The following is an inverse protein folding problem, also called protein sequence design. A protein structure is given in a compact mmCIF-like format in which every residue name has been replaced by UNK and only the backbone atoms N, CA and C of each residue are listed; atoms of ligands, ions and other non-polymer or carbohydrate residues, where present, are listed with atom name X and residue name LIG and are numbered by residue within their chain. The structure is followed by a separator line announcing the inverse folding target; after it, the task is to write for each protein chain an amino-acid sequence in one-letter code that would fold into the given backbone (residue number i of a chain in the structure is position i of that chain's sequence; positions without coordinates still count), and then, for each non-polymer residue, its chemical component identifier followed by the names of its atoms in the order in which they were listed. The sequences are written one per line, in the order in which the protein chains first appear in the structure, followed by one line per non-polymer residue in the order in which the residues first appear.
data_IF_279114374647
#
_entry.id   IF_279114374647
#
_cell.length_a   1.000
_cell.length_b   1.000
_cell.length_c   1.000
_cell.angle_alpha   90.00
_cell.angle_beta   90.00
_cell.angle_gamma   90.00
#
_symmetry.space_group_name_H-M   'P 1'
#
loop_
_entity.id
_entity.type
_entity.pdbx_description
1 polymer ?
#
# COMPACT_ATOMS: atom_id res chain seq x y z
N UNK A 1 -5.15 8.09 -6.86
CA UNK A 1 -6.83 8.68 -6.58
C UNK A 1 -8.09 7.96 -7.05
N UNK A 2 -9.26 8.32 -5.68
CA UNK A 2 -10.20 7.59 -5.97
C UNK A 2 -10.37 7.72 -7.54
N UNK A 3 -10.57 6.97 -8.48
CA UNK A 3 -10.99 6.81 -9.58
C UNK A 3 -11.55 5.46 -9.46
N UNK A 4 -12.92 5.57 -10.72
CA UNK A 4 -14.15 4.64 -10.70
C UNK A 4 -14.53 4.43 -9.28
N UNK A 5 -14.45 2.90 -9.12
CA UNK A 5 -15.03 2.09 -8.21
C UNK A 5 -14.18 1.97 -7.01
N UNK A 6 -13.04 2.60 -6.91
CA UNK A 6 -11.96 2.33 -5.92
C UNK A 6 -11.57 3.82 -5.12
N UNK A 7 -11.37 3.55 -3.09
CA UNK A 7 -11.08 4.68 -3.11
C UNK A 7 -9.13 5.00 -3.29
N UNK A 8 -9.00 4.66 -4.44
CA UNK A 8 -7.11 4.81 -4.10
C UNK A 8 -6.32 3.37 -3.65
N UNK A 9 -7.37 2.46 -2.53
CA UNK A 9 -6.94 1.07 -2.89
C UNK A 9 -7.80 0.34 -2.85
N UNK A 10 -7.20 -1.17 -3.20
CA UNK A 10 -8.08 -2.01 -3.36
C UNK A 10 -7.69 -3.47 -2.97
N UNK A 11 -8.61 -4.16 -2.35
CA UNK A 11 -7.45 -5.12 -1.31
C UNK A 11 -7.90 -6.49 -2.76
N UNK A 12 -6.57 -6.70 -3.27
CA UNK A 12 -6.85 -7.61 -4.62
C UNK A 12 -7.19 -9.46 -3.92
N UNK A 13 -6.99 -9.94 -2.52
CA UNK A 13 -7.46 -10.98 -2.20
C UNK A 13 -8.32 -11.43 -1.21
N UNK A 14 -9.25 -10.19 -1.03
CA UNK A 14 -10.58 -10.08 -0.46
C UNK A 14 -12.08 -10.05 -2.02
N UNK A 15 -12.37 -11.73 -2.40
CA UNK A 15 -12.96 -11.44 -2.62
C UNK A 15 -13.36 -13.30 -3.07
N UNK A 16 -14.78 -13.74 -4.10
CA UNK A 16 -14.84 -14.75 -4.27
C UNK A 16 -14.32 -15.32 -5.60
N UNK A 17 -13.70 -16.90 -5.23
CA UNK A 17 -13.41 -17.50 -6.79
C UNK A 17 -14.44 -17.74 -6.73
N UNK A 18 -14.77 -17.96 -8.65
CA UNK A 18 -16.05 -18.12 -9.56
C UNK A 18 -15.30 -18.91 -10.52
N UNK A 19 -15.73 -19.97 -11.06
CA UNK A 19 -15.36 -21.05 -12.22
C UNK A 19 -14.63 -20.01 -13.29
N UNK A 20 -15.32 -18.74 -13.68
CA UNK A 20 -14.76 -18.30 -14.53
C UNK A 20 -13.76 -17.11 -14.28
N UNK A 21 -13.87 -16.50 -13.09
CA UNK A 21 -12.76 -15.30 -12.34
C UNK A 21 -13.28 -15.41 -10.81
N UNK A 22 -11.72 -14.37 -10.54
CA UNK A 22 -12.62 -13.64 -9.50
C UNK A 22 -12.93 -12.79 -9.41
N UNK A 23 -13.72 -12.68 -8.28
CA UNK A 23 -14.60 -11.33 -7.66
C UNK A 23 -14.05 -10.80 -6.65
N UNK A 24 -13.85 -9.67 -6.86
CA UNK A 24 -13.47 -8.71 -5.78
C UNK A 24 -14.61 -8.25 -4.85
N UNK A 25 -14.35 -8.31 -3.94
CA UNK A 25 -15.55 -8.29 -2.62
C UNK A 25 -15.35 -7.21 -1.56
N UNK A 26 -15.77 -6.29 -1.48
CA UNK A 26 -15.70 -5.02 -0.18
C UNK A 26 -15.24 -3.61 -0.56
N UNK A 27 -15.61 -2.71 -0.26
CA UNK A 27 -15.11 -1.33 -0.26
C UNK A 27 -14.75 -0.89 0.86
N UNK A 28 -13.21 -0.35 0.48
CA UNK A 28 -12.38 0.32 1.71
C UNK A 28 -13.14 1.79 1.51
N UNK A 29 -12.82 2.27 2.80
CA UNK A 29 -13.02 3.87 3.53
C UNK A 29 -12.32 4.70 2.02
N UNK A 30 -13.66 6.04 1.67
CA UNK A 30 -12.56 6.35 0.85
C UNK A 30 -11.94 7.44 1.60
N UNK A 31 -11.34 8.59 0.53
CA UNK A 31 -10.04 9.24 1.71
C UNK A 31 -10.92 10.65 2.20
N UNK A 32 -11.18 11.55 3.32
CA UNK A 32 -11.85 12.37 3.68
C UNK A 32 -11.53 13.88 1.96
N UNK A 33 -12.70 14.51 1.67
CA UNK A 33 -12.94 14.96 1.03
C UNK A 33 -11.51 16.32 1.13
N UNK A 34 -11.23 16.79 2.62
CA UNK A 34 -9.91 18.06 2.62
C UNK A 34 -9.06 17.51 1.81
N UNK A 35 -8.50 16.17 2.49
CA UNK A 35 -7.55 15.17 1.80
C UNK A 35 -7.22 15.01 0.44
N UNK A 36 -8.38 14.89 -0.04
CA UNK A 36 -8.42 14.66 -1.64
C UNK A 36 -8.36 15.90 -2.16
N UNK A 37 -8.55 17.36 -1.60
CA UNK A 37 -8.79 18.59 -2.36
C UNK A 37 -7.27 18.66 -2.65
N UNK A 38 -6.67 18.75 -0.84
CA UNK A 38 -5.23 19.07 -0.72
C UNK A 38 -4.62 18.09 -2.38
N UNK A 39 -4.39 16.80 -2.63
CA UNK A 39 -3.75 16.17 -3.41
C UNK A 39 -4.17 17.12 -4.76
N UNK A 40 -5.59 17.00 -5.32
CA UNK A 40 -5.60 17.99 -6.65
C UNK A 40 -5.11 19.08 -6.74
N UNK A 41 -5.10 19.88 -5.32
CA UNK A 41 -4.12 21.04 -5.34
C UNK A 41 -2.58 20.95 -5.68
N UNK A 42 -2.54 19.76 -4.89
CA UNK A 42 -0.40 19.39 -5.26
C UNK A 42 0.24 19.12 -6.16
N UNK A 43 -1.31 18.16 -6.67
CA UNK A 43 -1.25 18.04 -8.42
C UNK A 43 -0.69 18.69 -9.19
N UNK A 44 -2.24 19.97 -9.17
CA UNK A 44 -2.18 20.58 -10.54
C UNK A 44 -0.65 21.88 -10.26
N UNK A 45 -0.43 22.13 -8.47
CA UNK A 45 0.84 23.11 -8.29
C UNK A 45 1.88 22.42 -9.13
N UNK A 46 2.32 21.17 -9.06
CA UNK A 46 3.95 20.03 -9.45
C UNK A 46 3.10 19.97 -11.03
N UNK A 47 2.44 20.59 -11.99
CA UNK A 47 2.64 20.59 -13.32
C UNK A 47 3.22 21.73 -13.40
N UNK A 48 3.90 22.68 -12.72
CA UNK A 48 4.40 24.00 -13.24
C UNK A 48 6.02 24.17 -11.98
N UNK A 49 6.00 23.13 -10.99
CA UNK A 49 6.96 23.40 -10.11
C UNK A 49 7.50 22.53 -9.58
N UNK A 50 8.59 22.00 -9.14
CA UNK A 50 9.32 21.09 -8.94
C UNK A 50 8.81 20.78 -7.32
N UNK A 51 8.55 19.27 -6.85
CA UNK A 51 8.75 18.57 -5.58
C UNK A 51 9.49 18.90 -4.59
N UNK A 52 9.33 19.32 -3.28
CA UNK A 52 10.09 19.39 -2.43
C UNK A 52 11.06 18.04 -1.95
N UNK A 53 10.48 17.22 -2.29
CA UNK A 53 11.11 15.67 -1.57
C UNK A 53 12.90 15.33 -1.11
N UNK A 54 13.12 16.38 -2.51
CA UNK A 54 14.74 15.72 -2.53
C UNK A 54 15.24 16.56 -1.59
N UNK A 55 14.59 18.16 -1.15
CA UNK A 55 15.05 19.04 0.00
C UNK A 55 14.84 18.82 1.04
N UNK A 56 13.50 17.96 1.43
CA UNK A 56 13.13 17.08 2.91
C UNK A 56 13.97 16.05 2.93
N UNK A 57 14.59 15.35 2.34
CA UNK A 57 15.27 14.07 2.07
C UNK A 57 16.51 14.73 2.66
N UNK A 58 17.51 15.98 1.91
CA UNK A 58 18.72 15.83 2.13
C UNK A 58 18.56 17.13 4.00
N UNK A 59 17.69 18.05 3.75
CA UNK A 59 17.82 18.12 5.24
C UNK A 59 16.89 17.66 5.95
N UNK A 60 16.91 16.15 5.83
CA UNK A 60 16.35 15.61 7.03
C UNK A 60 18.15 14.12 7.19
N UNK A 61 18.32 13.95 6.17
CA UNK A 61 20.26 13.59 6.80
C UNK A 61 20.98 14.44 7.07
N UNK A 62 20.66 15.67 6.96
CA UNK A 62 21.93 16.83 7.70
C UNK A 62 21.76 16.79 9.46
N UNK A 63 20.34 16.22 9.72
CA UNK A 63 20.40 16.10 11.15
C UNK A 63 20.84 15.14 12.22
N UNK A 64 21.17 14.44 11.43
CA UNK A 64 22.47 13.06 12.01
C UNK A 64 22.95 12.02 11.11
N UNK A 65 23.89 11.48 11.74
CA UNK A 65 24.64 10.55 11.07
C UNK A 65 23.94 9.29 10.55
N UNK A 66 23.19 8.79 11.58
CA UNK A 66 22.37 7.98 11.39
C UNK A 66 21.30 7.32 10.48
N UNK A 67 20.71 9.21 9.70
CA UNK A 67 19.97 9.12 8.96
C UNK A 67 20.62 9.36 7.10
N UNK A 68 21.81 9.07 7.12
CA UNK A 68 22.52 8.63 6.13
C UNK A 68 21.88 7.66 5.29
N UNK A 69 21.70 6.76 6.29
CA UNK A 69 21.35 4.92 5.79
C UNK A 69 20.21 5.69 4.72
N UNK A 70 19.03 6.71 4.70
CA UNK A 70 17.95 6.75 4.01
C UNK A 70 18.36 8.02 2.96
N UNK A 71 19.53 8.06 2.71
CA UNK A 71 20.00 8.54 1.27
C UNK A 71 19.66 8.33 -0.08
N UNK A 72 19.77 8.56 -0.96
CA UNK A 72 19.02 7.44 -2.31
C UNK A 72 20.27 6.58 -2.76
N UNK A 73 19.82 5.21 -2.91
CA UNK A 73 21.20 4.28 -3.56
C UNK A 73 21.61 4.70 -4.81
N UNK A 74 23.12 4.15 -5.40
CA UNK A 74 23.35 4.24 -6.59
C UNK A 74 22.59 3.78 -7.47
N UNK A 75 22.45 4.19 -8.67
CA UNK A 75 21.51 3.90 -10.18
C UNK A 75 21.89 2.54 -10.01
N UNK A 76 23.15 1.79 -9.88
CA UNK A 76 23.36 0.77 -10.49
C UNK A 76 22.75 -0.25 -9.83
N UNK A 77 22.12 -0.50 -8.56
CA UNK A 77 21.00 -0.83 -7.68
C UNK A 77 20.16 -0.66 -7.98
N UNK A 78 19.78 0.05 -9.68
CA UNK A 78 17.84 0.10 -9.86
C UNK A 78 17.72 -0.65 -10.64
N UNK A 79 17.85 -1.75 -10.39
CA UNK A 79 17.94 -2.66 -11.92
C UNK A 79 16.38 -3.68 -12.02
N UNK A 80 15.91 -3.60 -13.33
CA UNK A 80 14.68 -4.45 -13.56
C UNK A 80 14.93 -5.72 -14.63
N UNK A 81 14.63 -6.88 -14.10
CA UNK A 81 15.25 -7.73 -15.04
C UNK A 81 13.33 -8.07 -15.95
N UNK A 82 13.66 -8.92 -16.91
CA UNK A 82 12.29 -9.14 -17.86
C UNK A 82 11.95 -10.26 -16.77
N UNK A 83 10.43 -10.35 -17.00
CA UNK A 83 9.27 -11.09 -16.24
C UNK A 83 9.32 -12.07 -16.23
N UNK A 84 10.20 -12.85 -17.23
CA UNK A 84 9.91 -14.14 -17.26
C UNK A 84 12.01 -14.76 -16.71
N UNK A 85 12.54 -14.33 -16.49
CA UNK A 85 13.71 -14.49 -15.55
C UNK A 85 13.44 -14.33 -14.27
N UNK A 86 14.07 -15.42 -13.31
CA UNK A 86 13.41 -15.58 -12.15
C UNK A 86 15.00 -15.61 -11.37
N UNK A 87 14.92 -15.00 -9.88
CA UNK A 87 16.27 -15.23 -9.16
C UNK A 87 16.15 -16.42 -8.99
N UNK A 88 17.30 -17.26 -9.17
CA UNK A 88 18.18 -18.80 -8.65
C UNK A 88 18.39 -18.43 -7.46
N UNK A 89 18.02 -19.10 -6.22
CA UNK A 89 17.41 -19.42 -4.57
C UNK A 89 18.55 -18.83 -4.11
N UNK A 90 17.86 -18.45 -2.84
CA UNK A 90 18.60 -18.44 -1.53
C UNK A 90 19.54 -17.08 -1.07
N UNK A 91 19.99 -16.08 -1.88
CA UNK A 91 20.91 -15.16 -2.23
C UNK A 91 20.10 -13.80 -2.44
N UNK A 92 20.04 -13.03 -1.13
CA UNK A 92 19.32 -11.98 -1.35
C UNK A 92 19.78 -10.45 -2.47
N UNK A 93 20.85 -10.79 -2.89
CA UNK A 93 21.24 -9.86 -3.97
C UNK A 93 21.61 -10.59 -5.46
N UNK A 94 20.93 -9.46 -6.29
CA UNK A 94 20.96 -10.28 -7.71
C UNK A 94 22.64 -10.05 -8.42
N UNK A 95 23.12 -9.95 -7.59
CA UNK A 95 25.28 -10.10 -7.73
C UNK A 95 25.12 -10.71 -8.51
N UNK A 96 25.22 -12.27 -8.34
CA UNK A 96 24.91 -13.33 -9.11
C UNK A 96 23.68 -13.54 -10.69
N UNK A 97 23.08 -12.39 -10.76
CA UNK A 97 21.86 -12.75 -11.77
C UNK A 97 22.70 -12.20 -12.99
N UNK A 98 21.93 -12.74 -13.98
CA UNK A 98 22.36 -12.32 -15.38
C UNK A 98 21.84 -10.89 -15.91
N UNK A 99 22.59 -10.11 -15.87
CA UNK A 99 22.62 -8.75 -16.45
C UNK A 99 22.36 -8.65 -17.97
N UNK A 100 22.38 -9.59 -18.65
CA UNK A 100 21.89 -9.77 -20.04
C UNK A 100 20.10 -9.49 -20.09
N UNK A 101 19.54 -10.20 -19.03
CA UNK A 101 18.49 -9.90 -18.49
C UNK A 101 17.84 -8.88 -18.41
N UNK A 102 18.70 -7.53 -17.70
CA UNK A 102 17.92 -6.43 -17.68
C UNK A 102 17.23 -5.80 -19.03
N UNK A 103 16.72 -5.19 -18.37
CA UNK A 103 15.18 -4.26 -19.46
C UNK A 103 16.36 -2.82 -19.56
N UNK A 104 16.68 -2.57 -20.74
CA UNK A 104 17.07 -1.51 -21.09
C UNK A 104 16.01 -0.54 -21.02
N UNK A 105 16.24 0.28 -20.37
CA UNK A 105 15.50 1.74 -19.98
C UNK A 105 16.15 2.99 -20.54
N UNK A 106 15.34 4.04 -21.12
CA UNK A 106 16.28 5.38 -20.85
C UNK A 106 16.45 6.25 -19.59
N UNK A 107 17.39 6.58 -19.99
CA UNK A 107 18.43 7.32 -18.73
C UNK A 107 17.03 8.35 -18.53
N UNK A 108 17.01 8.50 -16.89
CA UNK A 108 16.19 9.45 -16.50
C UNK A 108 16.23 10.85 -16.59
N UNK A 109 15.58 11.95 -16.83
CA UNK A 109 16.05 13.17 -17.26
C UNK A 109 16.15 13.75 -15.55
N UNK A 110 15.83 13.24 -14.84
CA UNK A 110 16.03 13.56 -13.21
C UNK A 110 15.95 12.83 -12.27
N UNK A 111 17.41 13.01 -11.43
CA UNK A 111 17.83 11.72 -10.79
C UNK A 111 16.58 11.71 -9.07
N UNK A 112 15.58 12.74 -9.23
CA UNK A 112 14.71 12.64 -7.43
C UNK A 112 13.55 11.91 -8.08
N UNK A 113 12.76 11.43 -7.18
CA UNK A 113 11.87 11.27 -6.59
C UNK A 113 10.84 11.54 -7.24
N UNK A 114 9.56 11.05 -8.04
CA UNK A 114 8.64 11.60 -9.21
C UNK A 114 7.32 10.92 -8.32
N UNK A 115 5.78 11.56 -8.08
CA UNK A 115 5.44 11.19 -7.38
C UNK A 115 3.75 11.10 -8.62
N UNK A 116 3.09 9.61 -8.41
CA UNK A 116 2.66 9.03 -8.83
C UNK A 116 1.14 9.31 -8.45
N UNK A 117 0.14 8.81 -9.15
CA UNK A 117 -1.21 9.06 -8.78
C UNK A 117 -2.12 8.19 -9.48
N UNK A 118 -2.57 7.06 -8.52
CA UNK A 118 -2.91 5.79 -8.95
C UNK A 118 -3.72 5.01 -7.74
N UNK A 119 -3.79 3.82 -8.33
CA UNK A 119 -4.53 2.67 -7.48
C UNK A 119 -3.61 1.89 -6.83
N UNK A 120 -3.35 1.75 -5.36
CA UNK A 120 -2.64 0.56 -4.95
C UNK A 120 -3.49 -0.73 -4.59
N UNK A 121 -2.81 -1.47 -4.84
CA UNK A 121 -3.02 -3.22 -4.43
C UNK A 121 -2.51 -3.40 -3.69
N UNK A 122 -3.08 -3.87 -2.26
CA UNK A 122 -3.11 -4.37 -1.04
C UNK A 122 -3.49 -5.76 -0.95
N UNK A 123 -2.58 -6.83 0.09
CA UNK A 123 -3.34 -7.64 0.48
C UNK A 123 -2.21 -8.52 1.14
N UNK A 124 -2.85 -9.90 1.68
CA UNK A 124 -1.68 -9.94 3.24
C UNK A 124 -0.70 -11.02 2.80
N UNK A 125 -0.22 -11.05 0.99
CA UNK A 125 1.34 -11.49 1.11
C UNK A 125 1.84 -11.01 0.27
N UNK A 126 3.10 -10.43 0.38
CA UNK A 126 4.24 -10.43 -0.52
C UNK A 126 3.94 -10.87 -1.84
N UNK A 127 3.82 -9.80 -2.93
CA UNK A 127 3.77 -10.09 -4.59
C UNK A 127 5.61 -10.36 -4.77
N UNK A 128 6.07 -11.51 -5.16
CA UNK A 128 7.12 -11.51 -5.15
C UNK A 128 7.55 -12.69 -6.80
N UNK A 129 6.26 -12.81 -7.31
CA UNK A 129 6.09 -13.61 -8.30
C UNK A 129 5.23 -12.68 -9.63
N UNK A 130 6.23 -12.61 -11.07
CA UNK A 130 5.67 -11.88 -11.93
C UNK A 130 4.08 -12.90 -12.49
N UNK A 131 3.81 -13.78 -12.90
CA UNK A 131 2.93 -14.59 -12.97
C UNK A 131 1.65 -13.83 -12.02
N UNK A 132 1.65 -14.07 -10.63
CA UNK A 132 0.89 -13.67 -9.86
C UNK A 132 0.85 -12.19 -9.83
N UNK A 133 1.67 -11.43 -10.27
CA UNK A 133 1.42 -9.87 -10.09
C UNK A 133 0.45 -9.69 -11.61
N UNK A 134 1.05 -10.46 -12.66
CA UNK A 134 0.33 -10.56 -13.75
C UNK A 134 -1.54 -10.97 -13.86
N UNK A 135 -1.43 -12.33 -12.95
CA UNK A 135 -3.05 -12.42 -12.69
C UNK A 135 -3.89 -11.25 -12.01
N UNK A 136 -3.10 -10.58 -10.97
CA UNK A 136 -3.77 -9.16 -10.42
C UNK A 136 -3.64 -8.29 -11.11
N UNK A 137 -3.12 -7.28 -11.99
CA UNK A 137 -3.24 -6.79 -12.86
C UNK A 137 -4.35 -7.13 -14.03
N UNK A 138 -4.75 -8.58 -14.64
CA UNK A 138 -5.96 -8.45 -15.12
C UNK A 138 -6.79 -8.55 -14.71
N UNK A 139 -7.11 -8.94 -13.11
CA UNK A 139 -8.15 -8.78 -12.50
C UNK A 139 -8.87 -7.58 -11.80
N UNK A 140 -7.68 -6.83 -11.83
CA UNK A 140 -8.24 -5.59 -10.90
C UNK A 140 -7.87 -4.41 -11.75
N UNK A 141 -7.21 -4.69 -13.28
CA UNK A 141 -6.92 -3.26 -14.09
C UNK A 141 -5.97 -2.87 -13.51
N UNK A 142 -5.92 -1.29 -13.90
CA UNK A 142 -4.62 -0.55 -13.96
C UNK A 142 -3.96 0.15 -12.28
N UNK A 143 -2.86 -1.59 -12.12
CA UNK A 143 -2.55 -0.60 -10.33
C UNK A 143 -0.66 -0.54 -10.24
N UNK A 144 -0.81 0.61 -9.93
CA UNK A 144 0.89 1.23 -9.58
C UNK A 144 1.75 0.54 -8.96
N UNK A 145 1.09 0.21 -7.74
CA UNK A 145 2.00 -0.93 -7.10
C UNK A 145 1.03 -1.86 -5.91
N UNK A 146 2.20 -2.87 -4.85
CA UNK A 146 1.43 -3.63 -4.48
C UNK A 146 2.14 -3.57 -2.98
N UNK A 147 1.42 -3.56 -2.24
CA UNK A 147 1.56 -3.49 -0.62
C UNK A 147 0.68 -4.51 0.42
N UNK A 148 0.92 -4.25 1.40
CA UNK A 148 0.45 -5.27 3.04
C UNK A 148 -0.30 -5.16 3.79
N UNK A 149 -0.64 -3.83 3.79
CA UNK A 149 -1.33 -3.12 5.39
C UNK A 149 -2.16 -2.08 4.92
N UNK A 150 -2.38 -1.17 3.80
CA UNK A 150 -3.60 -0.19 3.68
C UNK A 150 -4.62 -0.82 3.61
N UNK A 151 -5.22 -1.90 3.20
CA UNK A 151 -6.15 -2.55 3.09
C UNK A 151 -6.67 -2.32 4.41
N UNK A 152 -6.38 -2.66 5.14
CA UNK A 152 -6.78 -3.13 7.01
C UNK A 152 -6.76 -1.31 7.46
N UNK A 153 -5.65 -1.03 7.38
CA UNK A 153 -6.17 0.53 8.16
C UNK A 153 -7.10 1.37 7.52
N UNK A 154 -7.67 1.49 5.73
CA UNK A 154 -8.32 1.88 5.66
C UNK A 154 -9.89 1.26 5.38
N UNK A 155 -9.56 0.31 6.48
CA UNK A 155 -11.20 -0.19 7.10
C UNK A 155 -11.60 0.27 8.44
N UNK A 156 -10.60 1.22 8.79
CA UNK A 156 -11.06 1.32 10.16
C UNK A 156 -11.22 3.21 10.17
N UNK A 157 -10.05 3.66 8.77
CA UNK A 157 -9.57 5.16 9.23
C UNK A 157 -10.12 5.59 7.64
N UNK A 158 -10.38 6.28 7.28
CA UNK A 158 -10.94 7.53 6.19
C UNK A 158 -9.38 8.05 6.08
N UNK A 159 -8.30 7.61 4.94
CA UNK A 159 -6.79 8.27 4.91
C UNK A 159 -6.73 8.22 3.19
N UNK A 160 -5.88 9.03 3.05
CA UNK A 160 -4.94 8.77 2.21
C UNK A 160 -3.45 8.06 2.39
N UNK A 161 -3.37 6.84 0.95
CA UNK A 161 -1.78 5.96 1.30
C UNK A 161 -1.22 6.45 -0.01
N UNK A 162 0.16 6.79 1.08
CA UNK A 162 1.67 7.10 0.20
C UNK A 162 2.05 6.16 0.56
N UNK A 163 3.01 5.65 -0.85
CA UNK A 163 4.25 4.63 -0.38
C UNK A 163 5.11 5.14 -1.77
N UNK A 164 6.29 4.68 -0.85
CA UNK A 164 7.16 4.67 -1.34
C UNK A 164 7.97 3.48 -2.36
N UNK A 165 8.51 3.17 -3.77
CA UNK A 165 8.63 2.53 -4.48
C UNK A 165 10.35 1.99 -3.93
N UNK A 166 10.42 0.37 -3.29
CA UNK A 166 11.04 -0.24 -2.48
C UNK A 166 11.92 -1.32 -3.99
N UNK A 167 10.87 -1.85 -5.05
CA UNK A 167 11.22 -3.04 -5.49
C UNK A 167 10.03 -3.37 -6.58
N UNK A 168 10.73 -4.50 -7.78
CA UNK A 168 9.41 -4.29 -8.68
C UNK A 168 8.27 -5.33 -8.37
N UNK A 169 8.45 -5.73 -7.17
CA UNK A 169 7.07 -6.91 -7.02
C UNK A 169 7.30 -8.59 -7.76
N UNK A 170 8.85 -8.46 -7.46
CA UNK A 170 9.19 -9.61 -8.50
C UNK A 170 10.34 -10.42 -7.70
N UNK A 171 10.80 -11.78 -8.11
CA UNK A 171 11.70 -12.68 -7.53
C UNK A 171 13.17 -11.91 -7.10
N UNK A 172 13.10 -10.66 -7.44
CA UNK A 172 14.20 -10.34 -7.34
C UNK A 172 14.42 -8.72 -5.89
N UNK A 173 12.81 -8.63 -5.69
CA UNK A 173 12.84 -7.91 -4.76
C UNK A 173 13.59 -7.91 -3.56
N UNK A 174 14.89 -6.93 -3.37
CA UNK A 174 16.15 -6.68 -1.87
C UNK A 174 15.27 -5.77 -1.13
N UNK A 175 16.68 -5.32 -0.01
CA UNK A 175 16.00 -4.29 0.83
C UNK A 175 16.96 -2.97 0.79
N UNK A 176 17.67 -2.75 -0.55
CA UNK A 176 18.55 -1.76 -0.31
C UNK A 176 18.01 -0.43 -0.93
N UNK A 177 16.54 -0.43 -1.05
CA UNK A 177 15.93 0.93 -1.27
C UNK A 177 14.94 1.07 -0.37
N UNK A 178 14.69 0.21 0.71
CA UNK A 178 13.61 0.27 1.62
C UNK A 178 13.91 1.59 2.58
N UNK A 179 15.08 1.93 3.23
CA UNK A 179 14.64 3.22 3.52
C UNK A 179 14.93 4.33 2.91
N UNK A 180 15.24 4.66 1.77
CA UNK A 180 15.21 5.51 0.52
C UNK A 180 13.88 5.57 0.12
N UNK A 181 12.83 4.40 -0.17
CA UNK A 181 11.45 4.53 -0.24
C UNK A 181 10.34 5.13 1.06
N UNK A 182 11.08 4.62 2.80
CA UNK A 182 10.14 5.25 3.62
C UNK A 182 10.61 6.89 3.70
N UNK A 183 11.78 7.18 3.28
CA UNK A 183 12.18 8.51 3.12
C UNK A 183 11.23 9.59 2.67
N UNK A 184 11.06 9.22 1.30
CA UNK A 184 10.54 9.44 -0.02
C UNK A 184 8.52 9.75 0.29
N UNK A 185 8.67 8.72 0.62
CA UNK A 185 7.33 8.64 1.30
C UNK A 185 7.25 9.56 2.45
N UNK A 186 7.55 9.26 3.25
CA UNK A 186 7.35 10.96 4.70
C UNK A 186 7.71 12.02 4.22
N UNK A 187 8.36 12.19 3.15
CA UNK A 187 8.85 13.47 2.61
C UNK A 187 7.79 14.23 1.48
N UNK A 188 7.21 13.27 0.74
CA UNK A 188 5.90 13.45 -0.08
C UNK A 188 4.55 13.63 0.97
N UNK A 189 4.90 12.95 2.11
CA UNK A 189 3.43 13.58 3.35
C UNK A 189 3.27 14.79 3.61
N UNK A 190 4.93 14.91 4.08
CA UNK A 190 5.13 16.19 4.29
C UNK A 190 5.25 17.49 3.25
N UNK A 191 4.97 17.09 1.96
CA UNK A 191 4.69 18.26 1.33
C UNK A 191 3.03 18.12 1.41
N UNK A 192 2.44 16.88 1.16
CA UNK A 192 1.04 17.00 0.99
C UNK A 192 0.48 17.47 2.38
N UNK A 193 1.09 17.80 3.46
CA UNK A 193 0.37 18.61 4.33
C UNK A 193 0.64 19.70 4.42
N UNK A 194 1.46 20.47 3.57
CA UNK A 194 1.70 21.98 3.28
C UNK A 194 0.58 22.76 2.32
N UNK A 195 -0.46 21.56 1.67
CA UNK A 195 -1.44 21.70 0.93
C UNK A 195 -2.81 21.79 1.86
N UNK A 196 -2.31 21.77 3.28
CA UNK A 196 -3.85 21.91 4.02
C UNK A 196 -3.90 22.93 4.99
N UNK A 197 -5.16 23.32 5.06
CA UNK A 197 -5.06 24.24 6.07
C UNK A 197 -5.46 23.63 7.59
N UNK A 198 -4.83 24.03 8.50
CA UNK A 198 -5.09 23.20 10.04
C UNK A 198 -5.98 23.39 10.56
N UNK A 199 -6.59 24.45 10.13
CA UNK A 199 -8.38 24.79 10.65
C UNK A 199 -9.18 24.36 10.51
N UNK A 200 -9.02 23.27 8.84
CA UNK A 200 -10.20 23.01 8.53
C UNK A 200 -9.84 21.21 8.22
N UNK A 201 -8.98 20.53 9.40
CA UNK A 201 -9.10 19.21 9.08
C UNK A 201 -9.95 18.27 10.02
N UNK A 202 -10.52 18.26 9.63
CA UNK A 202 -11.63 16.89 10.06
C UNK A 202 -10.72 16.10 10.65
N UNK A 203 -11.47 15.69 11.83
CA UNK A 203 -10.70 14.26 12.36
C UNK A 203 -11.21 13.14 11.95
N UNK A 204 -10.03 12.25 12.01
CA UNK A 204 -9.62 11.25 11.12
C UNK A 204 -11.67 10.41 11.40
N UNK A 205 -12.53 10.26 10.59
CA UNK A 205 -13.92 9.47 10.66
C UNK A 205 -13.38 8.23 11.43
N UNK A 206 -13.60 7.50 12.32
CA UNK A 206 -13.64 5.96 12.49
C UNK A 206 -14.79 5.27 11.50
N UNK A 207 -14.83 4.05 11.52
CA UNK A 207 -15.76 3.27 11.06
C UNK A 207 -16.58 3.05 11.96
N UNK A 208 -16.58 3.18 13.34
CA UNK A 208 -17.79 3.75 14.49
C UNK A 208 -18.45 4.89 14.37
N UNK A 209 -18.26 5.61 14.18
CA UNK A 209 -18.65 7.04 13.99
C UNK A 209 -19.69 7.59 12.23
N UNK A 210 -19.92 6.10 11.95
CA UNK A 210 -20.34 6.59 10.19
C UNK A 210 -21.19 5.39 10.21
N UNK A 211 -22.16 5.24 11.39
CA UNK A 211 -23.03 4.72 11.53
C UNK A 211 -24.40 5.70 11.77
N UNK A 212 -25.32 5.99 10.90
CA UNK A 212 -26.72 6.85 11.39
C UNK A 212 -27.19 6.09 12.25
N UNK A 213 -27.51 7.12 13.22
CA UNK A 213 -28.16 7.15 14.20
C UNK A 213 -29.57 6.40 14.09
N UNK A 214 -29.69 5.02 14.09
CA UNK A 214 -30.67 4.48 13.90
C UNK A 214 -30.76 3.85 15.52
N UNK A 215 -31.90 4.66 15.91
CA UNK A 215 -32.53 3.68 17.35
C UNK A 215 -33.48 2.91 16.70
N UNK A 216 -33.46 1.59 16.43
CA UNK A 216 -34.52 0.55 16.28
C UNK A 216 -33.63 -0.49 16.82
N UNK A 217 -34.32 -1.21 17.82
CA UNK A 217 -33.64 -2.08 18.67
C UNK A 217 -34.33 -3.33 18.14
N UNK A 218 -33.84 -3.71 17.32
CA UNK A 218 -34.23 -4.97 16.42
C UNK A 218 -32.95 -6.05 17.53
N UNK A 219 -33.60 -6.64 17.80
CA UNK A 219 -32.92 -7.76 18.78
C UNK A 219 -32.91 -9.02 17.98
N UNK A 220 -31.28 -9.16 16.72
CA UNK A 220 -31.18 -10.55 16.58
C UNK A 220 -30.53 -11.26 16.78
N UNK A 221 -31.11 -11.96 17.83
CA UNK A 221 -30.20 -13.04 18.69
C UNK A 221 -29.82 -14.42 17.38
N UNK A 222 -28.29 -14.46 16.91
CA UNK A 222 -27.49 -15.15 15.99
C UNK A 222 -27.74 -16.52 17.30
N UNK A 223 -28.30 -17.35 16.33
CA UNK A 223 -27.80 -18.50 16.98
C UNK A 223 -26.96 -19.85 15.70
N UNK A 224 -25.59 -19.32 16.16
CA UNK A 224 -24.74 -20.27 15.25
C UNK A 224 -24.16 -21.31 16.38
N UNK A 225 -24.46 -22.66 15.56
CA UNK A 225 -24.12 -23.85 16.08
C UNK A 225 -22.77 -23.99 15.44
N UNK A 226 -22.04 -23.71 16.19
CA UNK A 226 -20.15 -24.44 15.25
C UNK A 226 -19.76 -25.68 15.79
N UNK A 227 -19.78 -26.83 14.61
CA UNK A 227 -19.19 -27.54 15.27
C UNK A 227 -17.57 -27.70 14.96
N UNK A 228 -16.75 -27.59 16.32
CA UNK A 228 -15.58 -27.50 16.00
C UNK A 228 -14.85 -29.00 15.78
N UNK A 229 -14.13 -29.47 14.69
CA UNK A 229 -13.38 -30.22 14.80
C UNK A 229 -11.93 -30.35 14.94
N UNK A 230 -11.99 -30.37 16.47
CA UNK A 230 -10.15 -30.61 17.00
C UNK A 230 -10.03 -32.34 17.43
N UNK A 231 -8.79 -32.65 16.95
CA UNK A 231 -8.04 -34.02 17.44
C UNK A 231 -7.73 -33.71 18.96
N UNK A 232 -8.33 -34.56 19.26
CA UNK A 232 -7.53 -35.43 20.46
C UNK A 232 -6.96 -34.53 21.74
N UNK A 233 -7.23 -33.97 22.85
CA UNK A 233 -6.39 -33.67 23.75
C UNK A 233 -7.73 -33.09 24.91
N UNK A 234 -7.89 -33.76 25.96
CA UNK A 234 -8.85 -33.84 27.31
C UNK A 234 -8.46 -31.82 27.78
N UNK A 235 -9.69 -31.08 27.67
CA UNK A 235 -9.63 -30.44 29.15
C UNK A 235 -11.36 -29.89 29.22
N UNK A 236 -11.79 -29.71 30.29
CA UNK A 236 -13.36 -29.39 30.48
C UNK A 236 -13.53 -28.34 30.59
N UNK A 237 -14.89 -27.94 30.41
CA UNK A 237 -15.73 -26.82 30.32
C UNK A 237 -16.11 -26.07 31.15
N UNK A 238 -15.70 -24.85 31.62
CA UNK A 238 -16.52 -24.07 32.53
C UNK A 238 -17.76 -23.45 32.16
N UNK A 239 -18.81 -23.51 33.19
CA UNK A 239 -19.96 -23.09 32.76
C UNK A 239 -19.94 -22.04 32.30
N UNK A 240 -20.74 -21.58 31.54
CA UNK A 240 -21.79 -20.63 30.84
C UNK A 240 -21.76 -19.15 31.34
N UNK A 241 -21.12 -18.31 30.96
CA UNK A 241 -21.17 -16.75 31.24
C UNK A 241 -21.90 -15.84 30.28
N UNK A 242 -22.69 -15.75 31.06
CA UNK A 242 -24.12 -14.92 30.49
C UNK A 242 -23.42 -13.38 30.91
N UNK A 243 -23.42 -12.64 29.99
CA UNK A 243 -23.65 -10.81 30.13
C UNK A 243 -24.42 -10.44 29.35
N UNK A 244 -25.17 -9.83 30.25
CA UNK A 244 -26.60 -8.80 30.19
C UNK A 244 -26.00 -7.46 30.44
#
# INVERSE_FOLDING_TARGET
MPEGQYGGVVQYDLGKDTEESFCLKGFLMAPPSSLRSAVETMRSDLMVKENKIDEFISAMIEKGRRLAAYARPSDETDILFEAGYFHESNVSLCDQCDRSKCVERPTRDFNGPEIHYGLIASGDSVVKNTTRRSAIIREVGDVLCFEMEAAGMMTEFSCIVIRGISDYADSHKNDHWHYYAAATAAACAKELLSYLDPNNIESPRRSSELQPDHESRASNVFHGTGIQNTGSGDFSVGKNLNIS
#
